data_IF_728158685986
#
_entry.id   IF_728158685986
#
_cell.length_a   1.000
_cell.length_b   1.000
_cell.length_c   1.000
_cell.angle_alpha   90.00
_cell.angle_beta   90.00
_cell.angle_gamma   90.00
#
_symmetry.space_group_name_H-M   'P 1'
#
loop_
_entity.id
_entity.type
_entity.pdbx_description
1 polymer ?
#
# COMPACT_ATOMS: atom_id res chain seq x y z
N UNK A 1 13.51 -31.52 -30.93
CA UNK A 1 13.14 -31.98 -30.31
C UNK A 1 13.65 -33.05 -29.41
N UNK A 2 13.85 -32.69 -28.19
CA UNK A 2 14.37 -33.93 -27.02
C UNK A 2 13.78 -33.15 -25.54
N UNK A 3 12.90 -33.93 -25.64
CA UNK A 3 12.52 -34.02 -24.21
C UNK A 3 13.66 -34.16 -23.07
N UNK A 4 13.87 -34.15 -22.12
CA UNK A 4 13.12 -34.25 -20.55
C UNK A 4 13.61 -33.75 -19.14
N UNK A 5 13.35 -33.12 -18.86
CA UNK A 5 12.82 -32.51 -16.80
C UNK A 5 13.67 -33.59 -16.38
N UNK A 6 14.39 -32.90 -15.00
CA UNK A 6 14.77 -33.56 -13.93
C UNK A 6 14.34 -31.83 -12.77
N UNK A 7 13.43 -32.57 -12.53
CA UNK A 7 13.26 -31.40 -11.30
C UNK A 7 13.89 -32.03 -9.96
N UNK A 8 13.39 -30.73 -9.11
CA UNK A 8 14.10 -31.28 -7.79
C UNK A 8 15.33 -30.70 -7.09
N UNK A 9 16.15 -30.20 -6.55
CA UNK A 9 15.97 -30.04 -4.77
C UNK A 9 16.39 -28.34 -4.91
N UNK A 10 15.58 -27.81 -3.50
CA UNK A 10 16.11 -26.28 -2.94
C UNK A 10 17.34 -27.30 -1.93
N UNK A 11 18.10 -26.12 -1.34
CA UNK A 11 18.84 -26.07 -0.56
C UNK A 11 20.51 -26.44 -0.85
N UNK A 12 21.20 -25.80 -1.39
CA UNK A 12 22.42 -25.13 -1.26
C UNK A 12 23.09 -23.54 -0.92
N UNK A 13 22.34 -23.16 -0.47
CA UNK A 13 23.07 -21.68 0.36
C UNK A 13 24.48 -22.16 0.68
N UNK A 14 25.20 -22.01 0.65
CA UNK A 14 26.82 -21.33 1.36
C UNK A 14 27.94 -21.71 0.38
N UNK A 15 28.67 -21.00 0.38
CA UNK A 15 30.15 -20.80 0.40
C UNK A 15 30.79 -21.18 -1.23
N UNK A 16 30.79 -20.30 -2.07
CA UNK A 16 32.08 -19.97 -3.05
C UNK A 16 31.70 -18.90 -3.60
N UNK A 17 32.52 -17.86 -3.74
CA UNK A 17 32.35 -16.86 -4.81
C UNK A 17 31.62 -15.45 -4.47
N UNK A 18 31.85 -14.79 -2.89
CA UNK A 18 31.88 -13.14 -2.71
C UNK A 18 32.37 -12.66 -4.17
N UNK A 19 32.33 -11.15 -4.79
CA UNK A 19 32.37 -10.84 -5.98
C UNK A 19 31.42 -11.47 -7.16
N UNK A 20 30.55 -10.37 -7.42
CA UNK A 20 29.34 -9.96 -8.55
C UNK A 20 28.29 -9.50 -8.36
N UNK A 21 27.70 -9.61 -7.34
CA UNK A 21 26.72 -9.05 -7.21
C UNK A 21 26.53 -7.14 -6.93
N UNK A 22 27.02 -5.97 -7.68
CA UNK A 22 27.22 -5.28 -7.45
C UNK A 22 26.76 -4.17 -8.92
N UNK A 23 26.11 -4.96 -10.02
CA UNK A 23 26.59 -4.40 -11.21
C UNK A 23 24.87 -3.63 -11.60
N UNK A 24 23.64 -4.61 -11.40
CA UNK A 24 22.75 -4.40 -11.52
C UNK A 24 21.80 -3.69 -11.08
N UNK A 25 22.10 -2.64 -10.39
CA UNK A 25 21.43 -1.18 -9.72
C UNK A 25 22.31 0.22 -10.04
N UNK A 26 21.33 0.93 -10.71
CA UNK A 26 21.95 2.01 -10.90
C UNK A 26 22.23 3.08 -12.31
N UNK A 27 21.37 2.63 -13.32
CA UNK A 27 21.26 3.40 -14.50
C UNK A 27 19.65 3.45 -15.01
N UNK A 28 18.65 2.91 -13.99
CA UNK A 28 17.22 3.22 -14.27
C UNK A 28 16.27 4.16 -13.62
N UNK A 29 17.18 4.39 -12.39
CA UNK A 29 16.48 5.32 -11.15
C UNK A 29 16.76 6.31 -11.51
N UNK A 30 18.20 7.07 -12.39
CA UNK A 30 18.65 8.10 -12.67
C UNK A 30 17.66 8.86 -13.51
N UNK A 31 17.01 8.13 -14.54
CA UNK A 31 16.29 8.46 -15.59
C UNK A 31 14.69 9.12 -15.52
N UNK A 32 14.28 7.75 -14.53
CA UNK A 32 12.53 7.95 -14.12
C UNK A 32 12.93 9.07 -12.95
N UNK A 33 13.95 9.34 -12.36
CA UNK A 33 13.46 10.71 -11.34
C UNK A 33 13.84 11.62 -12.41
N UNK A 34 14.88 11.75 -13.10
CA UNK A 34 14.62 13.20 -13.86
C UNK A 34 13.43 13.32 -14.30
N UNK A 35 12.71 12.48 -15.00
CA UNK A 35 11.30 12.59 -16.03
C UNK A 35 10.02 13.15 -14.71
N UNK A 36 10.59 12.65 -13.29
CA UNK A 36 9.35 12.56 -12.52
C UNK A 36 9.73 14.52 -11.67
N UNK A 37 10.98 15.01 -11.61
CA UNK A 37 11.49 16.30 -11.01
C UNK A 37 10.73 17.06 -12.36
N UNK A 38 10.99 16.48 -13.55
CA UNK A 38 10.12 17.71 -14.48
C UNK A 38 8.88 17.58 -14.63
N UNK A 39 8.40 16.80 -14.20
CA UNK A 39 6.79 16.54 -14.17
C UNK A 39 5.93 17.21 -13.25
N UNK A 40 6.24 17.90 -12.40
CA UNK A 40 5.72 18.50 -10.78
C UNK A 40 5.27 17.32 -10.11
N UNK A 41 5.03 16.29 -10.32
CA UNK A 41 4.77 14.93 -9.83
C UNK A 41 5.27 14.44 -8.39
N UNK A 42 4.96 13.93 -7.50
CA UNK A 42 5.77 13.32 -6.43
C UNK A 42 6.57 11.87 -6.81
N UNK A 43 7.50 11.61 -5.83
CA UNK A 43 8.46 10.60 -5.87
C UNK A 43 7.29 8.94 -5.86
N UNK A 44 7.36 8.06 -6.37
CA UNK A 44 6.19 7.13 -6.75
C UNK A 44 6.39 6.23 -5.59
N UNK A 45 7.38 5.98 -4.39
CA UNK A 45 7.48 5.94 -3.22
C UNK A 45 6.50 6.85 -2.56
N UNK A 46 6.16 8.09 -2.34
CA UNK A 46 5.70 8.68 -1.98
C UNK A 46 4.03 8.72 -2.32
N UNK A 47 3.68 8.49 -3.30
CA UNK A 47 2.74 7.99 -4.19
C UNK A 47 1.82 6.98 -3.74
N UNK A 48 3.01 5.85 -3.36
CA UNK A 48 2.58 4.34 -2.79
C UNK A 48 1.84 4.78 -1.26
N UNK A 49 3.17 4.95 -0.77
CA UNK A 49 2.57 6.29 0.64
C UNK A 49 0.78 6.37 0.67
N UNK A 50 0.39 7.64 -0.41
CA UNK A 50 -0.57 7.82 -0.27
C UNK A 50 -1.66 7.23 -0.46
N UNK A 51 -1.34 6.18 -1.32
CA UNK A 51 -2.44 5.18 -1.87
C UNK A 51 -3.15 3.95 -0.53
N UNK A 52 -1.87 3.71 0.27
CA UNK A 52 -1.53 2.48 1.06
C UNK A 52 -2.17 3.58 1.94
N UNK A 53 -1.74 4.96 3.11
CA UNK A 53 -2.63 5.41 3.92
C UNK A 53 -4.45 5.52 3.54
N UNK A 54 -4.62 5.53 2.49
CA UNK A 54 -6.24 5.58 1.84
C UNK A 54 -6.73 4.63 2.07
N UNK A 55 -5.92 3.54 1.13
CA UNK A 55 -6.55 1.98 1.68
C UNK A 55 -6.66 1.38 3.83
N UNK A 56 -5.89 1.73 3.92
CA UNK A 56 -5.97 2.17 5.51
C UNK A 56 -7.10 2.67 6.16
N UNK A 57 -7.25 3.63 6.42
CA UNK A 57 -8.17 5.01 6.86
C UNK A 57 -9.27 4.25 6.63
N UNK A 58 -9.44 3.56 4.85
CA UNK A 58 -11.03 3.23 4.88
C UNK A 58 -11.32 1.38 5.03
N UNK A 59 -10.22 0.83 6.13
CA UNK A 59 -10.24 -0.22 6.15
C UNK A 59 -10.60 -0.22 7.83
N UNK A 60 -10.27 0.99 8.16
CA UNK A 60 -10.53 1.73 10.09
C UNK A 60 -11.87 1.66 9.71
N UNK A 61 -12.24 2.53 8.52
CA UNK A 61 -13.71 3.33 9.03
C UNK A 61 -14.90 2.21 8.90
N UNK A 62 -14.66 1.21 7.92
CA UNK A 62 -15.32 0.02 7.65
C UNK A 62 -15.22 -0.89 9.02
N UNK A 63 -14.03 -1.40 9.38
CA UNK A 63 -14.08 -2.02 10.99
C UNK A 63 -14.91 -1.69 12.07
N UNK A 64 -14.95 -0.15 12.07
CA UNK A 64 -15.93 0.51 13.17
C UNK A 64 -17.45 0.35 12.95
N UNK A 65 -17.98 0.26 11.57
CA UNK A 65 -18.76 -0.04 11.35
C UNK A 65 -19.49 -1.50 10.75
N UNK A 66 -18.47 -2.43 11.40
CA UNK A 66 -18.70 -3.83 11.32
C UNK A 66 -19.62 -4.80 11.93
N UNK A 67 -19.98 -3.84 13.27
CA UNK A 67 -21.02 -4.66 14.37
C UNK A 67 -22.07 -3.24 14.66
N UNK A 68 -22.29 -2.04 13.71
CA UNK A 68 -22.97 -0.86 14.07
C UNK A 68 -24.26 -1.90 14.47
N UNK A 69 -25.23 -2.50 13.29
CA UNK A 69 -26.31 -3.11 13.40
C UNK A 69 -26.76 -3.73 15.21
N UNK A 70 -25.21 -4.51 15.34
CA UNK A 70 -25.87 -5.31 16.65
C UNK A 70 -25.66 -4.36 17.88
N UNK A 71 -24.90 -3.33 18.01
CA UNK A 71 -25.07 -1.88 19.08
C UNK A 71 -26.45 -1.48 19.20
N UNK A 72 -26.99 -1.22 18.00
CA UNK A 72 -28.35 -0.52 17.60
C UNK A 72 -29.38 -1.48 18.24
N UNK A 73 -29.42 -3.13 18.06
CA UNK A 73 -30.59 -3.96 18.65
C UNK A 73 -29.87 -4.08 19.91
N UNK A 74 -29.09 -3.91 20.49
CA UNK A 74 -29.17 -4.30 21.89
C UNK A 74 -29.39 -2.92 22.60
N UNK A 75 -29.60 -1.77 21.74
CA UNK A 75 -29.70 -0.45 22.26
C UNK A 75 -29.21 0.64 22.93
N UNK A 76 -27.36 -0.21 22.54
CA UNK A 76 -26.14 1.02 22.96
C UNK A 76 -25.96 2.27 21.55
N UNK A 77 -27.22 2.69 21.46
CA UNK A 77 -27.54 3.73 21.19
C UNK A 77 -26.10 4.73 21.17
N UNK A 78 -25.42 5.10 21.96
CA UNK A 78 -24.35 6.40 22.25
C UNK A 78 -23.13 5.17 21.89
N UNK A 79 -23.05 4.19 22.43
CA UNK A 79 -22.01 3.56 21.43
C UNK A 79 -21.57 3.27 19.70
N UNK A 80 -22.71 3.24 19.43
CA UNK A 80 -23.16 3.00 17.59
C UNK A 80 -22.81 4.67 17.19
N UNK A 81 -23.54 5.89 17.81
CA UNK A 81 -23.14 6.95 17.76
C UNK A 81 -21.58 7.32 17.56
N UNK A 82 -21.16 6.84 18.70
CA UNK A 82 -19.53 7.09 18.73
C UNK A 82 -18.46 6.29 16.82
N UNK A 83 -19.08 5.08 17.40
CA UNK A 83 -18.63 4.50 16.22
C UNK A 83 -18.70 5.02 14.83
N UNK A 84 -19.98 5.18 14.77
CA UNK A 84 -20.11 6.39 13.46
C UNK A 84 -19.33 7.97 12.80
N UNK A 85 -19.62 8.55 14.14
CA UNK A 85 -18.79 9.49 14.34
C UNK A 85 -17.17 9.18 13.90
N UNK A 86 -16.49 8.13 14.42
CA UNK A 86 -15.20 7.86 14.28
C UNK A 86 -14.56 7.14 12.76
N UNK A 87 -16.02 6.51 12.36
CA UNK A 87 -16.09 5.82 10.88
C UNK A 87 -15.74 6.58 9.80
N UNK A 88 -16.96 8.11 10.00
CA UNK A 88 -16.94 9.20 9.20
C UNK A 88 -15.54 10.24 9.50
N UNK A 89 -14.91 9.94 10.20
CA UNK A 89 -13.82 10.93 10.26
C UNK A 89 -12.54 10.28 9.90
N UNK A 90 -12.49 9.02 9.27
CA UNK A 90 -11.32 7.81 9.06
C UNK A 90 -11.49 7.90 7.84
N UNK A 91 -13.00 7.48 7.26
CA UNK A 91 -13.28 8.00 5.67
C UNK A 91 -13.14 9.06 5.28
N UNK A 92 -13.15 10.30 6.49
CA UNK A 92 -12.96 11.27 5.50
C UNK A 92 -11.17 11.21 5.57
N UNK A 93 -10.09 11.10 6.39
CA UNK A 93 -8.75 11.06 6.32
C UNK A 93 -8.14 10.03 4.98
N UNK A 94 -9.17 8.71 4.83
CA UNK A 94 -8.95 8.19 3.83
C UNK A 94 -9.71 9.13 2.27
N UNK A 95 -10.27 9.46 2.32
CA UNK A 95 -11.02 10.52 0.76
C UNK A 95 -9.46 11.34 0.74
N UNK A 96 -8.83 12.20 1.72
CA UNK A 96 -7.95 13.12 1.19
C UNK A 96 -7.23 12.80 1.31
N UNK A 97 -6.62 11.84 1.31
CA UNK A 97 -5.36 10.96 0.83
C UNK A 97 -5.44 10.77 -0.38
N UNK A 98 -6.66 10.09 -0.57
CA UNK A 98 -7.09 9.87 -2.04
C UNK A 98 -6.60 11.05 -3.32
N UNK A 99 -7.31 12.44 -2.42
CA UNK A 99 -7.29 13.01 -3.76
C UNK A 99 -5.65 13.83 -3.72
N UNK A 100 -4.95 13.71 -2.15
CA UNK A 100 -3.45 13.86 -2.73
C UNK A 100 -2.76 12.98 -4.17
N UNK A 101 -3.60 12.12 -3.68
CA UNK A 101 -3.08 11.26 -4.95
C UNK A 101 -3.43 11.56 -6.29
N UNK A 102 -4.63 11.78 -6.52
CA UNK A 102 -4.93 12.44 -7.44
C UNK A 102 -4.44 14.22 -8.06
N UNK A 103 -3.95 14.37 -6.87
CA UNK A 103 -3.39 15.75 -7.31
C UNK A 103 -1.93 16.17 -7.42
N UNK A 104 -0.96 14.79 -7.12
CA UNK A 104 0.12 15.13 -6.77
C UNK A 104 0.53 13.73 -7.57
N UNK A 105 0.00 12.55 -8.02
CA UNK A 105 0.60 11.45 -8.44
C UNK A 105 -0.84 10.97 -10.26
N UNK A 106 -1.30 12.10 -10.55
CA UNK A 106 -1.88 11.47 -11.71
C UNK A 106 -2.07 12.83 -12.39
#
# INVERSE_FOLDING_TARGET
MRQMVILGFGVSCLLIGGVLASQFVGTEVSAQQQTLERSGLWEAEDCVGLSASSGLFLGISGALLQDLESLEDQGYESEANERIENALRWSGLAADFAKNFEAYCK
#
